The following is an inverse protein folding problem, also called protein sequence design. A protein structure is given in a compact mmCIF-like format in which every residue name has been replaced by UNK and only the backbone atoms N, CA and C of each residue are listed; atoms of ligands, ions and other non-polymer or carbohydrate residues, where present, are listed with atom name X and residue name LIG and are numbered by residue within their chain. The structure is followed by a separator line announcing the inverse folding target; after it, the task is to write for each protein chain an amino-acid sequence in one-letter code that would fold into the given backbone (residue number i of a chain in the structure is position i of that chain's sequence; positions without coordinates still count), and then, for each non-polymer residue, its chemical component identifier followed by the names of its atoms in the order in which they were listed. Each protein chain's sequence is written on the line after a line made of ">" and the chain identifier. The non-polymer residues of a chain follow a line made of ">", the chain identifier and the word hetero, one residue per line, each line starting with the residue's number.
data_IF_828714609797
#
_entry.id   IF_828714609797
#
_cell.length_a   1.000
_cell.length_b   1.000
_cell.length_c   1.000
_cell.angle_alpha   90.00
_cell.angle_beta   90.00
_cell.angle_gamma   90.00
#
_symmetry.space_group_name_H-M   'P 1'
#
loop_
_entity.id
_entity.type
_entity.pdbx_description
1 polymer ?
#
# COMPACT_ATOMS: atom_id res chain seq x y z
N UNK A 1 -8.33 13.55 8.01
CA UNK A 1 -8.44 12.50 6.53
C UNK A 1 -10.07 12.82 5.95
N UNK A 2 -11.34 13.23 6.38
CA UNK A 2 -12.30 13.95 5.98
C UNK A 2 -12.02 14.46 4.91
N UNK A 3 -11.41 15.40 5.25
CA UNK A 3 -11.26 17.05 4.67
C UNK A 3 -10.17 16.58 3.89
N UNK A 4 -9.29 15.45 3.42
CA UNK A 4 -8.13 15.45 2.50
C UNK A 4 -8.27 14.09 1.77
N UNK A 5 -9.20 13.53 1.65
CA UNK A 5 -9.65 12.80 1.11
C UNK A 5 -8.62 11.27 0.99
N UNK A 6 -8.28 11.34 2.11
CA UNK A 6 -7.29 10.36 2.45
C UNK A 6 -7.73 8.79 2.97
N UNK A 7 -6.79 8.06 2.47
CA UNK A 7 -7.11 6.22 2.77
C UNK A 7 -5.89 5.83 3.41
N UNK A 8 -5.55 4.56 4.34
CA UNK A 8 -4.61 4.20 4.85
C UNK A 8 -4.98 2.52 3.99
N UNK A 9 -3.49 2.00 3.65
CA UNK A 9 -3.49 1.00 3.03
C UNK A 9 -2.29 0.21 3.33
N UNK A 10 -1.85 -0.31 2.37
CA UNK A 10 -0.61 -1.31 2.33
C UNK A 10 -0.73 -2.37 3.87
N UNK A 11 0.79 -2.45 4.36
CA UNK A 11 0.77 -3.44 5.53
C UNK A 11 -0.07 -3.36 6.77
N UNK A 12 -0.06 -1.68 7.25
CA UNK A 12 -0.88 -1.67 8.25
C UNK A 12 -2.29 -2.24 8.21
N UNK A 13 -3.10 -1.43 6.93
CA UNK A 13 -3.90 -2.12 6.72
C UNK A 13 -4.17 -3.85 6.80
N UNK A 14 -3.37 -4.36 6.33
CA UNK A 14 -3.78 -5.41 6.24
C UNK A 14 -3.36 -6.50 7.53
N UNK A 15 -2.51 -5.53 8.52
CA UNK A 15 -2.34 -6.55 10.05
C UNK A 15 -3.58 -5.94 10.72
N UNK A 16 -4.37 -4.95 10.95
CA UNK A 16 -5.65 -4.59 11.00
C UNK A 16 -6.72 -5.78 11.00
N UNK A 17 -7.02 -5.97 9.51
CA UNK A 17 -8.07 -6.77 8.85
C UNK A 17 -8.12 -8.00 9.98
N UNK A 18 -6.74 -8.36 9.57
CA UNK A 18 -6.18 -9.83 9.96
C UNK A 18 -5.87 -9.58 12.00
N UNK A 19 -6.12 -8.73 12.55
CA UNK A 19 -5.48 -8.35 14.03
C UNK A 19 -6.67 -9.27 14.77
N UNK A 20 -8.52 -9.91 13.85
CA UNK A 20 -8.77 -11.12 14.41
C UNK A 20 -8.28 -12.00 14.18
N UNK A 21 -6.87 -12.59 13.64
CA UNK A 21 -5.71 -13.58 13.83
C UNK A 21 -4.93 -13.13 14.38
N UNK A 22 -3.83 -14.01 15.27
CA UNK A 22 -2.73 -13.62 15.67
C UNK A 22 -1.90 -13.74 14.95
N UNK A 23 -1.37 -12.39 14.37
CA UNK A 23 -0.16 -12.08 13.82
C UNK A 23 0.68 -11.52 14.16
N UNK A 24 1.94 -12.04 14.45
CA UNK A 24 3.07 -11.74 15.11
C UNK A 24 4.15 -10.68 14.20
N UNK A 25 4.07 -10.26 12.97
CA UNK A 25 5.11 -9.58 12.16
C UNK A 25 4.81 -8.04 12.28
N UNK A 26 5.99 -7.01 12.63
CA UNK A 26 6.11 -5.80 12.52
C UNK A 26 5.38 -5.22 11.85
N UNK A 27 5.02 -4.09 12.18
CA UNK A 27 4.40 -3.00 11.35
C UNK A 27 5.82 -2.52 10.89
N UNK A 28 6.10 -2.04 9.56
CA UNK A 28 7.38 -0.89 9.64
C UNK A 28 6.97 0.19 9.16
N UNK A 29 5.70 0.21 8.35
CA UNK A 29 5.63 1.45 7.56
C UNK A 29 3.84 1.72 7.22
N UNK A 30 3.71 3.18 7.33
CA UNK A 30 2.21 3.52 7.38
C UNK A 30 2.02 3.82 5.77
N UNK A 31 1.56 3.39 5.35
CA UNK A 31 1.32 4.18 4.01
C UNK A 31 0.18 4.82 3.58
N UNK A 32 0.16 6.45 3.57
CA UNK A 32 -1.19 7.36 3.52
C UNK A 32 -1.76 7.59 1.83
N UNK A 33 -2.50 7.36 1.57
CA UNK A 33 -3.36 7.56 -0.60
C UNK A 33 -3.46 9.13 -0.16
N UNK A 34 -3.02 9.87 -0.47
CA UNK A 34 -4.42 11.22 -0.93
C UNK A 34 -4.50 11.30 -2.49
N UNK A 35 -5.28 12.80 -2.55
CA UNK A 35 -5.67 13.19 -3.93
C UNK A 35 -3.84 14.39 -4.06
N UNK A 36 -3.45 14.30 -5.10
CA UNK A 36 -2.22 15.28 -5.39
C UNK A 36 -2.57 16.91 -4.89
N UNK A 37 -4.11 17.14 -5.24
CA UNK A 37 -4.28 18.65 -4.12
C UNK A 37 -4.26 18.68 -2.19
N UNK A 38 -4.15 17.41 -2.26
CA UNK A 38 -4.34 17.66 -0.20
C UNK A 38 -2.89 17.58 -0.06
N UNK A 39 -1.47 17.21 -0.96
CA UNK A 39 -0.67 16.92 -0.95
C UNK A 39 0.34 18.10 0.35
N UNK A 40 0.30 19.61 -0.59
CA UNK A 40 0.33 20.58 0.26
C UNK A 40 -0.13 20.50 1.93
N UNK A 41 -1.26 20.63 1.82
CA UNK A 41 -2.10 19.93 3.41
C UNK A 41 -1.20 19.25 4.10
N UNK A 42 -1.40 17.92 3.68
CA UNK A 42 -0.90 16.65 4.27
C UNK A 42 0.68 17.07 4.90
N UNK A 43 1.23 17.98 3.73
CA UNK A 43 2.87 17.85 4.38
C UNK A 43 2.84 18.83 5.86
N UNK A 44 2.42 19.82 5.56
CA UNK A 44 1.97 21.51 6.48
C UNK A 44 1.30 20.27 8.00
N UNK A 45 0.47 19.58 7.68
CA UNK A 45 0.01 18.48 8.52
C UNK A 45 1.21 18.17 9.30
N UNK A 46 1.98 17.15 9.03
CA UNK A 46 3.05 16.09 9.45
C UNK A 46 3.82 17.30 10.19
N UNK A 47 4.82 18.22 9.13
CA UNK A 47 5.59 18.91 9.34
C UNK A 47 5.41 20.02 10.66
N UNK A 48 4.11 20.49 10.71
CA UNK A 48 3.65 21.26 12.04
C UNK A 48 3.65 19.89 13.67
N UNK A 49 3.65 18.80 13.04
CA UNK A 49 3.81 17.50 14.36
C UNK A 49 5.39 17.00 14.20
N UNK A 50 6.44 17.63 14.09
CA UNK A 50 7.22 17.70 14.10
C UNK A 50 8.15 16.32 13.45
N UNK A 51 7.90 16.05 12.19
CA UNK A 51 8.47 14.96 11.03
C UNK A 51 8.73 15.89 9.96
N UNK A 52 9.94 15.47 9.99
CA UNK A 52 11.08 16.19 8.59
C UNK A 52 10.21 15.28 7.16
N UNK A 53 10.38 16.07 5.98
CA UNK A 53 9.18 16.03 5.08
C UNK A 53 10.35 15.83 4.35
N UNK A 54 10.98 14.51 3.65
CA UNK A 54 11.34 14.00 2.63
C UNK A 54 11.01 13.85 0.95
N UNK A 55 11.04 14.58 0.44
CA UNK A 55 10.73 14.09 -1.38
C UNK A 55 11.30 13.25 -1.72
N UNK A 56 10.91 12.02 -2.80
CA UNK A 56 11.26 11.05 -2.74
C UNK A 56 11.49 11.41 -4.40
N UNK A 57 12.95 11.30 -5.13
CA UNK A 57 13.45 12.32 -6.12
C UNK A 57 12.48 11.52 -7.24
N UNK A 58 12.27 10.27 -7.31
CA UNK A 58 11.38 9.47 -8.05
C UNK A 58 10.59 7.97 -7.97
N UNK A 59 9.05 8.71 -7.54
CA UNK A 59 7.77 7.64 -7.10
C UNK A 59 8.02 6.13 -7.84
N UNK A 60 8.39 6.37 -9.14
CA UNK A 60 8.24 4.99 -10.24
C UNK A 60 9.10 3.75 -9.64
N UNK A 61 9.99 3.80 -8.44
CA UNK A 61 10.66 2.46 -8.21
C UNK A 61 9.48 1.63 -7.24
N UNK A 62 9.16 2.45 -6.17
CA UNK A 62 8.68 1.97 -4.90
C UNK A 62 7.00 1.43 -4.81
N UNK A 63 6.25 1.88 -6.02
CA UNK A 63 4.97 2.24 -5.85
C UNK A 63 4.85 1.24 -7.33
N UNK A 64 5.41 1.85 -8.59
CA UNK A 64 5.23 1.12 -9.65
C UNK A 64 3.86 1.12 -10.44
N UNK A 65 2.84 1.68 -9.89
CA UNK A 65 1.46 2.11 -10.06
C UNK A 65 1.77 3.36 -10.65
N UNK A 66 0.97 3.52 -12.21
CA UNK A 66 0.90 4.75 -12.92
C UNK A 66 -0.02 5.74 -12.56
N UNK A 67 -0.83 5.16 -11.82
CA UNK A 67 -1.86 5.80 -10.62
C UNK A 67 -1.22 6.95 -9.59
N UNK A 68 0.17 6.33 -9.30
CA UNK A 68 0.89 7.25 -8.44
C UNK A 68 1.61 8.71 -8.90
N UNK A 69 1.46 9.46 -8.79
CA UNK A 69 2.20 11.06 -8.98
C UNK A 69 3.69 11.49 -8.20
N UNK A 70 3.72 11.14 -7.03
CA UNK A 70 4.93 11.27 -6.22
C UNK A 70 4.66 10.46 -4.53
N UNK A 71 6.09 10.73 -4.14
CA UNK A 71 5.65 9.99 -2.76
C UNK A 71 6.20 10.91 -1.81
N UNK A 72 6.12 11.18 -1.13
CA UNK A 72 6.74 11.80 0.58
C UNK A 72 6.77 11.37 1.44
N UNK A 73 8.00 11.07 2.03
CA UNK A 73 8.27 10.63 3.62
C UNK A 73 8.06 11.34 4.62
N UNK A 74 7.30 11.83 5.73
CA UNK A 74 7.64 11.92 6.62
C UNK A 74 7.96 11.05 7.73
N UNK A 75 9.04 11.93 8.55
CA UNK A 75 10.16 10.75 9.22
C UNK A 75 9.91 11.56 10.60
N UNK A 76 9.66 10.88 11.63
CA UNK A 76 9.87 11.22 13.33
C UNK A 76 10.69 10.39 14.36
N UNK A 77 12.63 10.11 13.82
CA UNK A 77 12.74 8.99 15.27
C UNK A 77 12.94 7.61 14.25
N UNK A 78 12.27 6.55 14.49
CA UNK A 78 11.79 5.45 14.27
C UNK A 78 10.67 5.33 13.47
N UNK A 79 9.47 6.42 13.61
CA UNK A 79 8.42 6.45 12.58
C UNK A 79 8.61 7.23 11.40
N UNK A 80 7.79 6.30 10.50
CA UNK A 80 7.88 6.59 8.66
C UNK A 80 6.37 6.54 8.65
N UNK A 81 5.90 7.44 7.94
CA UNK A 81 5.03 7.88 6.91
C UNK A 81 5.07 8.06 5.72
N UNK A 82 4.84 6.70 4.79
CA UNK A 82 4.53 7.31 3.02
C UNK A 82 3.51 7.82 2.73
N UNK A 83 3.50 9.22 2.24
CA UNK A 83 2.08 10.25 1.94
C UNK A 83 2.59 10.03 0.54
N UNK A 84 1.79 9.02 -0.17
CA UNK A 84 1.45 8.45 -1.55
C UNK A 84 0.56 9.43 -2.01
N UNK A 85 0.72 10.47 -3.06
CA UNK A 85 0.36 11.13 -4.02
C UNK A 85 -0.65 10.58 -5.56
N UNK A 86 -1.68 10.44 -5.39
CA UNK A 86 -2.55 10.00 -6.31
C UNK A 86 -2.29 11.20 -7.58
N UNK A 87 -2.91 10.49 -9.11
CA UNK A 87 -2.45 11.06 -10.27
C UNK A 87 -3.79 11.88 -10.76
N UNK A 88 -5.38 11.09 -10.39
CA UNK A 88 -6.45 11.52 -10.64
C UNK A 88 -7.38 11.91 -9.66
N UNK A 89 -7.41 12.34 -8.80
CA UNK A 89 -7.91 13.01 -7.72
C UNK A 89 -8.97 12.07 -6.42
N UNK A 90 -8.30 10.32 -6.87
CA UNK A 90 -8.76 9.31 -6.62
C UNK A 90 -7.56 8.34 -5.73
N UNK A 91 -7.64 8.76 -4.61
CA UNK A 91 -6.71 8.06 -3.47
C UNK A 91 -6.53 6.10 -3.81
N UNK A 92 -8.08 5.70 -3.94
CA UNK A 92 -7.82 4.42 -3.74
C UNK A 92 -7.48 3.86 -5.06
N UNK A 93 -7.12 4.22 -6.28
CA UNK A 93 -6.86 3.65 -7.67
C UNK A 93 -5.45 3.39 -7.76
N UNK A 94 -4.21 3.49 -7.33
CA UNK A 94 -3.07 2.97 -6.94
C UNK A 94 -2.94 1.59 -5.85
N UNK A 95 -4.10 1.54 -5.38
CA UNK A 95 -4.19 0.22 -4.22
C UNK A 95 -4.81 -1.17 -5.26
N UNK A 96 -5.61 -0.89 -6.08
CA UNK A 96 -6.06 -2.04 -6.91
C UNK A 96 -4.77 -1.80 -7.84
N UNK A 97 -3.05 -1.37 -8.13
CA UNK A 97 -2.41 -1.88 -8.68
C UNK A 97 -1.05 -2.35 -7.82
N UNK A 98 -1.55 -2.82 -6.54
CA UNK A 98 -0.76 -3.85 -6.01
C UNK A 98 -0.68 -4.74 -6.63
N UNK A 99 0.99 -5.64 -6.41
CA UNK A 99 1.45 -6.69 -6.52
C UNK A 99 0.74 -7.93 -6.14
N UNK A 100 -0.35 -8.24 -5.49
CA UNK A 100 -1.36 -9.43 -5.24
C UNK A 100 -2.43 -8.48 -4.74
N UNK A 101 -3.58 -9.76 -4.54
CA UNK A 101 -4.74 -9.21 -3.84
C UNK A 101 -4.70 -8.94 -2.24
N UNK A 102 -4.04 -9.92 -1.75
CA UNK A 102 -3.41 -9.30 0.03
C UNK A 102 -3.39 -8.14 0.47
N UNK A 103 -2.80 -7.12 -0.51
CA UNK A 103 -2.88 -6.00 0.29
C UNK A 103 -3.96 -5.01 -0.56
N UNK A 104 -4.61 -5.74 -1.16
CA UNK A 104 -5.71 -4.58 -2.04
C UNK A 104 -6.98 -3.97 -1.14
N UNK A 105 -6.42 -3.28 0.14
CA UNK A 105 -7.04 -3.58 1.41
C UNK A 105 -7.17 -1.55 1.60
N UNK A 106 -7.59 -0.92 2.37
CA UNK A 106 -8.04 -0.12 3.09
C UNK A 106 -8.71 0.31 4.35
N UNK A 107 -8.52 1.29 4.72
CA UNK A 107 -9.21 2.37 5.67
C UNK A 107 -9.66 3.51 5.61
N UNK A 108 -10.91 4.12 5.66
CA UNK A 108 -10.96 5.98 5.75
C UNK A 108 -11.38 5.93 7.40
N UNK A 109 -11.63 6.93 7.93
CA UNK A 109 -12.15 7.33 9.17
C UNK A 109 -12.98 6.66 9.56
N UNK A 110 -14.12 5.86 8.70
CA UNK A 110 -15.94 5.49 9.23
C UNK A 110 -15.73 3.81 8.71
N UNK A 111 -14.67 3.43 8.12
CA UNK A 111 -14.58 2.06 6.60
C UNK A 111 -13.85 1.16 6.56
N UNK A 112 -13.46 0.01 7.16
CA UNK A 112 -12.25 -0.55 6.61
C UNK A 112 -12.98 -1.70 5.45
N UNK A 113 -12.38 -1.32 4.32
CA UNK A 113 -12.61 -1.89 2.98
C UNK A 113 -11.30 -2.89 2.72
N UNK A 114 -11.88 -4.51 1.99
CA UNK A 114 -11.28 -5.54 1.61
C UNK A 114 -11.68 -5.94 0.24
N UNK A 115 -10.45 -5.79 -0.51
CA UNK A 115 -11.67 -6.33 -2.26
C UNK A 115 -12.01 -7.58 -2.21
N UNK A 116 -10.77 -8.26 -1.11
CA UNK A 116 -10.80 -9.49 -1.27
C UNK A 116 -11.04 -10.32 -0.16
N UNK A 117 -11.87 -10.01 0.59
CA UNK A 117 -12.27 -10.43 1.67
C UNK A 117 -11.95 -12.16 2.21
N UNK A 118 -12.62 -12.76 1.60
CA UNK A 118 -12.56 -14.22 1.15
C UNK A 118 -10.92 -15.08 1.72
N UNK A 119 -10.29 -14.51 0.21
CA UNK A 119 -8.89 -14.45 0.06
C UNK A 119 -7.85 -14.46 1.23
N UNK A 120 -8.13 -12.62 1.84
CA UNK A 120 -7.62 -12.18 2.57
C UNK A 120 -7.48 -13.50 3.97
N UNK A 121 -8.47 -13.13 4.69
CA UNK A 121 -8.87 -14.04 6.05
C UNK A 121 -8.53 -15.32 5.82
N UNK A 122 -8.76 -16.12 4.34
CA UNK A 122 -8.09 -17.34 4.31
C UNK A 122 -6.09 -17.54 4.29
N UNK A 123 -5.65 -16.43 4.42
CA UNK A 123 -4.35 -16.13 3.68
C UNK A 123 -3.72 -16.65 2.57
N UNK A 124 -4.78 -16.37 1.65
CA UNK A 124 -4.36 -16.80 0.23
C UNK A 124 -4.60 -15.18 -0.81
N UNK A 125 -3.73 -15.71 -1.42
CA UNK A 125 -3.44 -14.07 -2.61
C UNK A 125 -3.11 -14.90 -3.90
N UNK A 126 -4.01 -13.81 -4.82
CA UNK A 126 -3.80 -14.35 -6.35
C UNK A 126 -2.55 -12.55 -6.95
N UNK A 127 -1.65 -12.86 -7.70
CA UNK A 127 -0.32 -12.15 -8.03
C UNK A 127 -1.35 -10.95 -9.25
N UNK A 128 -1.20 -9.84 -8.89
CA UNK A 128 -1.81 -8.90 -9.96
C UNK A 128 -1.54 -8.72 -10.96
N UNK A 129 -2.16 -9.38 -12.34
CA UNK A 129 -1.78 -9.38 -14.15
C UNK A 129 -0.61 -8.18 -14.21
N UNK A 130 -0.93 -6.92 -13.87
CA UNK A 130 -0.60 -5.53 -13.77
C UNK A 130 0.65 -5.36 -13.00
N UNK A 131 1.00 -6.30 -12.30
CA UNK A 131 2.45 -6.14 -11.73
C UNK A 131 3.64 -7.69 -12.55
N UNK A 132 3.03 -7.97 -13.26
CA UNK A 132 4.17 -8.59 -14.18
C UNK A 132 4.70 -8.01 -15.26
N UNK A 133 5.54 -8.26 -15.87
CA UNK A 133 6.31 -7.62 -17.41
C UNK A 133 5.50 -8.25 -17.91
N UNK A 134 5.89 -7.79 -19.49
CA UNK A 134 5.46 -8.15 -20.93
C UNK A 134 5.50 -9.77 -21.09
N UNK A 135 6.46 -10.44 -20.57
CA UNK A 135 6.77 -11.46 -20.33
C UNK A 135 6.11 -12.54 -19.55
N UNK A 136 5.33 -12.04 -18.98
CA UNK A 136 4.84 -12.32 -17.79
C UNK A 136 5.47 -12.90 -16.42
N UNK A 137 6.67 -12.34 -16.21
CA UNK A 137 7.80 -12.44 -15.31
C UNK A 137 7.70 -11.47 -13.71
N UNK A 138 7.97 -11.65 -13.06
CA UNK A 138 7.93 -10.96 -11.65
C UNK A 138 8.91 -9.70 -11.64
N UNK A 139 9.15 -8.76 -11.83
CA UNK A 139 9.94 -8.14 -11.91
C UNK A 139 10.18 -8.13 -10.08
N UNK A 140 11.73 -7.52 -9.59
CA UNK A 140 12.32 -7.93 -8.70
C UNK A 140 11.69 -7.10 -7.66
N UNK A 141 10.72 -6.44 -7.62
CA UNK A 141 10.16 -5.87 -6.55
C UNK A 141 8.61 -6.72 -6.44
N UNK A 142 8.18 -6.89 -7.18
CA UNK A 142 6.93 -7.85 -7.28
C UNK A 142 7.47 -9.31 -6.28
N UNK A 143 8.25 -9.37 -7.06
CA UNK A 143 9.45 -11.16 -5.96
C UNK A 143 9.52 -10.64 -4.65
N UNK A 144 10.16 -9.72 -4.27
CA UNK A 144 10.49 -9.12 -2.89
C UNK A 144 8.84 -8.98 -2.46
N UNK A 145 8.10 -8.58 -2.72
CA UNK A 145 6.87 -8.01 -1.78
C UNK A 145 6.13 -9.93 -1.65
N UNK A 146 5.91 -10.70 -2.95
CA UNK A 146 5.46 -11.78 -3.32
C UNK A 146 6.17 -13.03 -1.59
N UNK A 147 7.45 -12.94 -1.35
CA UNK A 147 8.39 -13.60 -0.73
C UNK A 147 8.23 -12.60 0.45
N UNK A 148 7.63 -11.17 0.86
CA UNK A 148 7.46 -10.42 1.99
C UNK A 148 6.38 -11.55 2.57
N UNK A 149 5.16 -11.17 1.95
CA UNK A 149 3.78 -11.86 2.36
C UNK A 149 3.96 -13.28 2.21
N UNK A 150 4.55 -14.45 1.59
CA UNK A 150 5.25 -16.13 1.71
C UNK A 150 5.53 -16.32 2.92
N UNK A 151 6.51 -15.33 3.50
CA UNK A 151 7.34 -15.48 4.70
C UNK A 151 5.84 -14.91 5.94
N UNK A 152 5.29 -14.20 5.76
CA UNK A 152 3.58 -13.96 6.40
C UNK A 152 3.11 -14.87 6.70
N UNK A 153 2.65 -15.85 6.10
CA UNK A 153 1.72 -17.48 5.84
C UNK A 153 1.23 -17.28 5.16
N UNK A 154 1.44 -16.37 3.73
CA UNK A 154 0.25 -15.98 2.32
C UNK A 154 0.72 -17.24 1.72
N UNK A 155 -0.08 -17.81 1.09
CA UNK A 155 -0.23 -18.70 -0.05
C UNK A 155 -0.40 -18.30 -1.18
N UNK A 156 -0.07 -17.70 -2.16
CA UNK A 156 -0.04 -17.26 -3.15
C UNK A 156 -0.76 -18.75 -4.83
N UNK A 157 -1.93 -18.81 -4.91
CA UNK A 157 -2.37 -19.66 -6.17
C UNK A 157 -1.56 -19.23 -7.57
N UNK A 158 -0.68 -20.30 -7.96
CA UNK A 158 -0.45 -20.03 -9.39
C UNK A 158 -1.77 -20.23 -10.16
N UNK A 159 -1.44 -19.17 -10.58
CA UNK A 159 -2.46 -19.58 -11.61
C UNK A 159 -2.15 -20.56 -12.38
N UNK A 160 -3.02 -21.42 -12.42
CA UNK A 160 -2.85 -22.79 -13.52
C UNK A 160 -2.29 -22.55 -15.04
N UNK A 161 -1.54 -22.64 -15.25
CA UNK A 161 -0.53 -22.64 -16.42
C UNK A 161 -0.14 -23.51 -16.39
N UNK A 162 -1.16 -24.92 -16.29
CA UNK A 162 -0.44 -26.25 -17.19
C UNK A 162 -0.84 -26.48 -18.37
#
# INVERSE_FOLDING_TARGET
>A
MHTSNAVISGSSTLRLILAVVDTTWPISDLDIYIPLSSGPSATEFFHRFGYDIIPYPRPKSKYGSKKVRSVVAAVKGSHKVDIVLSCDGRPILPIFQFHSTIVMNYFTPTTIFSAYPALTLQFKGLINPMACTHHHMLPPRTLRAVTKYANRGFEFASSGLT
#
